data_IF_769508898831
#
_entry.id   IF_769508898831
#
_cell.length_a   1.000
_cell.length_b   1.000
_cell.length_c   1.000
_cell.angle_alpha   90.00
_cell.angle_beta   90.00
_cell.angle_gamma   90.00
#
_symmetry.space_group_name_H-M   'P 1'
#
loop_
_entity.id
_entity.type
_entity.pdbx_description
1 polymer ?
#
# COMPACT_ATOMS: atom_id res chain seq x y z
N UNK A 1 16.46 -0.71 9.98
CA UNK A 1 17.35 -1.42 9.10
C UNK A 1 17.13 -0.50 7.36
N UNK A 2 18.04 -0.27 7.08
CA UNK A 2 18.28 0.68 5.93
C UNK A 2 17.83 0.49 4.40
N UNK A 3 17.80 -0.69 4.07
CA UNK A 3 17.14 -1.38 2.76
C UNK A 3 16.41 -2.32 3.20
N UNK A 4 14.97 -2.59 3.46
CA UNK A 4 13.54 -3.40 3.95
C UNK A 4 13.03 -2.03 3.20
N UNK A 5 11.91 -3.03 2.00
CA UNK A 5 10.77 -2.38 1.91
C UNK A 5 9.36 -2.89 2.01
N UNK A 6 8.49 -2.50 2.24
CA UNK A 6 7.48 -3.03 1.75
C UNK A 6 6.19 -2.18 1.50
N UNK A 7 5.75 -2.89 0.13
CA UNK A 7 4.94 -2.71 -0.97
C UNK A 7 2.99 -3.23 -0.05
N UNK A 8 2.27 -2.21 0.10
CA UNK A 8 1.33 -2.70 0.57
C UNK A 8 -0.37 -1.94 0.14
N UNK A 9 -1.00 -2.13 -0.01
CA UNK A 9 -2.25 -1.75 -0.16
C UNK A 9 -2.66 -0.34 0.90
N UNK A 10 -3.48 0.57 0.90
CA UNK A 10 -3.98 1.51 1.95
C UNK A 10 -5.37 2.25 1.81
N UNK A 11 -6.42 2.12 2.37
CA UNK A 11 -7.41 2.39 2.55
C UNK A 11 -8.00 3.80 2.23
N UNK A 12 -6.90 4.36 3.17
CA UNK A 12 -6.84 6.13 3.13
C UNK A 12 -6.38 6.67 2.20
N UNK A 13 -5.55 5.63 1.43
CA UNK A 13 -5.28 6.82 -0.13
C UNK A 13 -6.02 6.69 -1.29
N UNK A 14 -6.58 7.63 -2.48
CA UNK A 14 -6.73 7.41 -3.14
C UNK A 14 -6.43 6.29 -4.11
N UNK A 15 -8.05 5.35 -5.00
CA UNK A 15 -7.09 4.86 -6.26
C UNK A 15 -6.51 4.93 -7.27
N UNK A 16 -5.57 4.72 -7.17
CA UNK A 16 -4.50 5.40 -8.54
C UNK A 16 -3.49 6.24 -7.51
N UNK A 17 -3.21 6.54 -6.52
CA UNK A 17 -2.12 7.29 -6.12
C UNK A 17 -1.50 6.29 -5.09
N UNK A 18 -0.20 6.44 -4.65
CA UNK A 18 0.63 6.00 -3.57
C UNK A 18 1.43 7.16 -2.98
N UNK A 19 1.63 6.39 -1.63
CA UNK A 19 2.60 7.70 -0.80
C UNK A 19 3.67 6.42 -0.34
N UNK A 20 4.97 7.24 0.05
CA UNK A 20 5.99 7.16 0.90
C UNK A 20 6.26 6.94 2.12
N UNK A 21 6.43 5.65 3.02
CA UNK A 21 6.45 6.71 4.47
C UNK A 21 7.73 5.68 5.01
N UNK A 22 8.08 6.20 6.02
CA UNK A 22 9.54 5.84 7.20
C UNK A 22 8.90 5.91 8.26
N UNK A 23 9.20 4.43 9.49
CA UNK A 23 9.02 4.54 10.68
C UNK A 23 7.79 5.27 11.10
N UNK A 24 6.64 4.65 10.80
CA UNK A 24 5.34 4.47 10.94
C UNK A 24 4.59 3.49 11.38
N UNK A 25 3.58 3.80 12.36
CA UNK A 25 2.93 2.17 12.71
C UNK A 25 2.08 2.17 11.76
N UNK A 26 1.24 0.55 11.87
CA UNK A 26 0.56 0.31 11.37
C UNK A 26 -0.37 0.60 10.49
N UNK A 27 -1.36 1.47 10.87
CA UNK A 27 -2.10 2.35 10.71
C UNK A 27 -3.62 1.10 10.53
N UNK A 28 -3.65 -0.01 11.13
CA UNK A 28 -4.91 -0.80 11.20
C UNK A 28 -4.39 -1.96 10.50
N UNK A 29 -3.24 -1.98 9.31
CA UNK A 29 -3.17 -2.84 8.62
C UNK A 29 -2.80 -4.20 9.37
N UNK A 30 -3.20 -5.09 9.19
CA UNK A 30 -2.44 -6.44 9.77
C UNK A 30 -1.25 -7.01 9.41
N UNK A 31 -1.24 -6.91 8.26
CA UNK A 31 -0.01 -7.46 7.65
C UNK A 31 1.13 -6.31 7.66
N UNK A 32 1.05 -5.46 8.21
CA UNK A 32 2.43 -4.31 8.74
C UNK A 32 2.23 -4.58 9.96
N UNK A 33 1.24 -5.00 11.01
CA UNK A 33 1.43 -4.84 12.32
C UNK A 33 2.38 -6.42 12.56
N UNK A 34 1.85 -7.61 11.40
CA UNK A 34 2.64 -8.60 11.79
C UNK A 34 4.14 -8.51 10.98
N UNK A 35 4.52 -7.77 10.34
CA UNK A 35 5.96 -7.35 9.50
C UNK A 35 6.64 -6.37 10.73
N UNK A 36 5.76 -5.43 11.60
CA UNK A 36 6.41 -4.72 12.52
C UNK A 36 6.91 -5.15 13.79
N UNK A 37 5.73 -6.86 14.05
CA UNK A 37 6.09 -7.67 15.30
C UNK A 37 7.37 -8.58 14.79
N UNK A 38 7.19 -9.08 13.27
CA UNK A 38 8.34 -10.19 13.34
C UNK A 38 9.91 -9.23 13.43
N UNK A 39 10.00 -8.08 12.84
CA UNK A 39 11.12 -7.34 12.43
C UNK A 39 11.19 -6.42 13.94
N UNK A 40 10.51 -6.40 15.00
CA UNK A 40 11.08 -5.91 16.30
C UNK A 40 11.12 -4.38 16.06
N UNK A 41 10.59 -3.71 14.84
CA UNK A 41 11.32 -1.89 14.21
C UNK A 41 10.53 -1.72 13.52
N UNK A 42 10.12 -0.31 13.27
CA UNK A 42 9.41 0.17 12.21
C UNK A 42 10.44 0.81 11.32
N UNK A 43 11.75 0.52 11.34
CA UNK A 43 12.34 1.44 10.85
C UNK A 43 12.90 0.56 9.18
N UNK A 44 11.85 0.59 8.24
CA UNK A 44 12.17 0.40 7.24
C UNK A 44 11.18 0.94 6.32
N UNK A 45 11.15 1.20 5.12
CA UNK A 45 10.17 2.02 4.16
C UNK A 45 9.09 1.10 3.87
N UNK A 46 8.00 1.97 3.89
CA UNK A 46 6.66 1.33 2.76
C UNK A 46 6.34 2.74 1.63
N UNK A 47 6.01 1.54 1.00
CA UNK A 47 5.45 1.90 -0.34
C UNK A 47 3.88 1.71 0.02
N UNK A 48 2.69 3.12 -0.33
CA UNK A 48 1.34 2.71 0.26
C UNK A 48 0.78 2.63 -0.82
N UNK A 49 0.02 1.71 -1.23
CA UNK A 49 -0.84 1.57 -3.12
C UNK A 49 -1.73 2.20 -2.74
N UNK A 50 -2.47 3.48 -3.29
CA UNK A 50 -4.12 3.45 -2.69
C UNK A 50 -4.91 2.51 -3.12
N UNK A 51 -6.04 2.44 -2.10
CA UNK A 51 -7.49 1.60 -2.71
C UNK A 51 -8.57 1.79 -2.17
N UNK A 52 -8.76 3.47 -1.78
CA UNK A 52 -9.45 4.30 -1.86
C UNK A 52 -10.50 4.41 -2.40
N UNK A 53 -11.42 4.29 -2.51
CA UNK A 53 -12.62 4.16 -3.96
C UNK A 53 -13.45 5.80 -3.81
N UNK A 54 -13.76 6.60 -5.50
CA UNK A 54 -13.75 7.62 -5.33
C UNK A 54 -15.34 8.11 -4.59
N UNK A 55 -15.78 6.79 -4.50
CA UNK A 55 -17.15 7.13 -3.27
C UNK A 55 -16.95 7.54 -2.14
N UNK A 56 -15.83 7.48 -1.61
CA UNK A 56 -15.10 7.16 -0.23
C UNK A 56 -15.00 6.06 0.33
N UNK A 57 -14.88 5.80 1.86
CA UNK A 57 -14.07 4.88 2.44
C UNK A 57 -15.75 3.89 2.40
N UNK A 58 -15.21 2.45 2.24
CA UNK A 58 -16.30 1.17 2.75
C UNK A 58 -16.61 1.66 4.03
N UNK A 59 -18.06 0.90 4.19
CA UNK A 59 -18.22 0.89 6.00
C UNK A 59 -17.38 -0.43 6.92
N UNK A 60 -17.90 -1.32 5.49
CA UNK A 60 -17.08 -2.66 5.81
C UNK A 60 -16.04 -3.02 5.09
N UNK A 61 -14.60 -2.31 5.99
CA UNK A 61 -13.16 -2.57 5.39
C UNK A 61 -12.64 -3.99 4.94
N UNK A 62 -13.18 -4.51 6.02
CA UNK A 62 -12.44 -5.80 5.93
C UNK A 62 -12.99 -6.58 4.89
N UNK A 63 -14.15 -6.90 4.66
CA UNK A 63 -14.54 -7.26 3.39
C UNK A 63 -14.01 -6.47 2.24
N UNK A 64 -13.79 -5.16 1.93
CA UNK A 64 -13.90 -4.71 1.68
C UNK A 64 -11.95 -5.31 0.57
N UNK A 65 -11.17 -5.37 1.71
CA UNK A 65 -9.60 -5.60 1.25
C UNK A 65 -9.91 -7.11 0.75
N UNK A 66 -10.85 -8.25 0.99
CA UNK A 66 -10.83 -9.43 0.50
C UNK A 66 -11.50 -9.85 -1.14
N UNK A 67 -12.14 -8.24 -1.63
CA UNK A 67 -12.82 -8.88 -2.42
C UNK A 67 -11.73 -8.35 -3.75
N UNK A 68 -12.37 -8.85 -4.93
CA UNK A 68 -11.35 -8.82 -6.55
C UNK A 68 -11.44 -7.42 -6.70
N UNK A 69 -10.27 -6.71 -7.09
CA UNK A 69 -10.76 -5.33 -7.90
C UNK A 69 -11.15 -5.65 -9.36
N UNK A 70 -12.55 -4.66 -9.80
CA UNK A 70 -12.73 -4.41 -11.16
C UNK A 70 -11.91 -4.66 -12.52
N UNK A 71 -12.30 -4.78 -13.41
CA UNK A 71 -11.19 -4.29 -14.67
C UNK A 71 -10.67 -3.01 -14.81
N UNK A 72 -11.20 -1.61 -14.85
CA UNK A 72 -11.04 -0.65 -14.22
C UNK A 72 -10.17 -0.23 -13.18
N UNK A 73 -10.38 -0.86 -12.10
CA UNK A 73 -9.39 -0.50 -10.79
C UNK A 73 -8.45 -1.25 -11.16
N UNK A 74 -8.31 -2.00 -11.78
CA UNK A 74 -7.07 -3.11 -12.23
C UNK A 74 -6.07 -2.13 -13.31
N UNK A 75 -6.47 -1.68 -14.05
CA UNK A 75 -6.18 -0.71 -15.24
C UNK A 75 -5.66 0.46 -14.79
N UNK A 76 -6.36 1.09 -13.13
CA UNK A 76 -5.56 2.41 -12.68
C UNK A 76 -4.27 1.54 -11.77
N UNK A 77 -4.50 0.41 -11.11
CA UNK A 77 -3.82 -0.15 -10.63
C UNK A 77 -2.25 -0.23 -11.30
N UNK A 78 -1.92 -0.98 -12.26
CA UNK A 78 -1.27 -1.51 -13.63
C UNK A 78 -0.82 -0.06 -13.46
N UNK A 79 -1.29 0.75 -14.10
CA UNK A 79 -0.91 2.27 -13.98
C UNK A 79 0.03 2.80 -12.94
N UNK A 80 -0.36 2.74 -12.03
CA UNK A 80 0.59 3.22 -10.87
C UNK A 80 2.06 2.28 -10.26
N UNK A 81 1.64 0.69 -10.71
CA UNK A 81 2.75 0.28 -10.07
C UNK A 81 3.86 -0.28 -11.14
N UNK A 82 3.64 -0.05 -12.56
CA UNK A 82 4.33 0.16 -13.96
C UNK A 82 5.47 1.52 -13.12
N UNK A 83 4.74 2.41 -13.29
CA UNK A 83 5.65 3.37 -12.83
C UNK A 83 6.36 3.82 -11.27
N UNK A 84 5.54 3.17 -10.41
CA UNK A 84 6.47 2.81 -9.34
C UNK A 84 7.34 1.89 -9.42
N UNK A 85 7.08 1.04 -10.26
CA UNK A 85 8.29 0.05 -10.64
C UNK A 85 9.81 0.58 -11.21
N UNK A 86 9.12 1.21 -12.07
CA UNK A 86 10.28 2.43 -13.41
C UNK A 86 11.12 3.04 -12.54
N UNK A 87 10.32 4.14 -10.91
CA UNK A 87 11.28 4.63 -10.30
C UNK A 87 11.95 4.04 -9.77
N UNK A 88 11.45 2.76 -8.89
CA UNK A 88 12.64 1.75 -7.83
C UNK A 88 14.07 1.46 -8.76
N UNK A 89 13.53 0.78 -10.01
CA UNK A 89 14.73 0.50 -10.82
C UNK A 89 15.59 1.92 -11.05
N UNK A 90 15.13 2.37 -11.50
CA UNK A 90 15.89 3.63 -12.02
C UNK A 90 16.58 4.44 -11.25
N UNK A 91 16.59 4.01 -9.98
CA UNK A 91 16.84 4.36 -8.57
C UNK A 91 18.15 3.63 -7.85
N UNK A 92 17.75 2.77 -7.89
CA UNK A 92 19.09 1.43 -7.54
C UNK A 92 20.14 1.52 -8.58
#
# INVERSE_FOLDING_TARGET
MKNSLVVHDDIDIPLGEYKVSVNRGAGGHHGVESVIGALGTRDFTRIRIGILPAQGKPEAVDEFVLRPFTPEERELLQTVLIRLAARIFLRA
#
